data_IF_782787655279
#
_entry.id   IF_782787655279
#
_cell.length_a   1.000
_cell.length_b   1.000
_cell.length_c   1.000
_cell.angle_alpha   90.00
_cell.angle_beta   90.00
_cell.angle_gamma   90.00
#
_symmetry.space_group_name_H-M   'P 1'
#
loop_
_entity.id
_entity.type
_entity.pdbx_description
1 polymer ?
#
# COMPACT_ATOMS: atom_id res chain seq x y z
N UNK A 1 -1.82 12.57 -1.03
CA UNK A 1 -1.18 11.45 -1.57
C UNK A 1 -1.48 10.82 -2.23
N UNK A 2 -1.66 9.61 -3.14
CA UNK A 2 -2.75 8.92 -3.57
C UNK A 2 -3.28 7.99 -2.71
N UNK A 3 -3.14 7.51 -1.57
CA UNK A 3 -3.43 6.23 -0.56
C UNK A 3 -4.28 7.51 0.51
N UNK A 4 -3.84 8.71 0.65
CA UNK A 4 -4.84 9.35 1.39
C UNK A 4 -6.55 9.02 1.12
N UNK A 5 -6.13 9.45 -0.40
CA UNK A 5 -8.01 9.76 -0.91
C UNK A 5 -8.23 8.44 -1.07
N UNK A 6 -7.57 7.01 -1.07
CA UNK A 6 -8.76 5.83 -1.01
C UNK A 6 -8.93 5.80 0.38
N UNK A 7 -8.46 6.72 1.69
CA UNK A 7 -8.68 6.01 2.58
C UNK A 7 -9.35 6.97 3.32
N UNK A 8 -9.99 8.22 2.81
CA UNK A 8 -10.93 9.31 2.94
C UNK A 8 -12.48 8.46 3.00
N UNK A 9 -12.60 7.45 2.77
CA UNK A 9 -13.93 6.81 3.04
C UNK A 9 -13.59 4.89 3.26
N UNK A 10 -13.05 5.16 4.24
CA UNK A 10 -12.54 3.35 4.59
C UNK A 10 -12.63 3.57 6.27
N UNK A 11 -13.44 2.34 7.07
CA UNK A 11 -13.49 2.93 8.14
C UNK A 11 -11.78 1.82 8.75
N UNK A 12 -10.96 2.02 8.02
CA UNK A 12 -9.64 1.76 8.99
C UNK A 12 -9.50 2.42 10.62
N UNK A 13 -8.78 1.65 11.84
CA UNK A 13 -8.50 2.27 12.47
C UNK A 13 -6.92 3.19 12.32
N UNK A 14 -7.16 4.22 13.21
CA UNK A 14 -5.82 5.21 12.99
C UNK A 14 -4.52 4.84 12.29
N UNK A 15 -4.26 3.74 13.74
CA UNK A 15 -3.29 2.71 13.67
C UNK A 15 -2.70 2.14 11.97
N UNK A 16 -4.08 1.41 11.57
CA UNK A 16 -3.74 0.93 10.67
C UNK A 16 -3.68 1.97 9.52
N UNK A 17 -4.30 3.51 9.62
CA UNK A 17 -3.94 4.31 8.53
C UNK A 17 -2.52 4.50 8.62
N UNK A 18 -1.86 4.63 9.35
CA UNK A 18 -0.81 4.89 9.49
C UNK A 18 0.68 4.25 9.17
N UNK A 19 0.24 2.42 9.69
CA UNK A 19 0.56 1.81 8.87
C UNK A 19 0.55 1.60 7.18
N UNK A 20 -0.46 1.51 7.00
CA UNK A 20 -1.01 1.66 5.09
C UNK A 20 0.10 3.00 4.85
N UNK A 21 0.32 4.27 5.02
CA UNK A 21 0.78 5.41 4.54
C UNK A 21 2.11 5.01 4.62
N UNK A 22 3.34 4.60 5.69
CA UNK A 22 4.29 3.96 5.68
C UNK A 22 4.96 2.47 4.34
N UNK A 23 4.27 1.73 4.35
CA UNK A 23 4.29 0.52 4.01
C UNK A 23 3.96 1.47 2.12
N UNK A 24 3.20 2.30 1.73
CA UNK A 24 2.76 2.66 0.64
C UNK A 24 4.01 3.96 0.01
N UNK A 25 4.60 4.62 1.29
CA UNK A 25 6.15 5.53 1.33
C UNK A 25 6.63 4.51 0.66
N UNK A 26 7.03 3.41 1.62
CA UNK A 26 8.33 2.39 1.26
C UNK A 26 7.88 1.86 -0.04
N UNK A 27 7.00 1.06 -0.73
CA UNK A 27 6.99 0.54 -1.75
C UNK A 27 7.29 1.66 -2.59
N UNK A 28 6.88 2.81 -3.03
CA UNK A 28 7.05 3.81 -3.85
C UNK A 28 8.23 4.17 -3.67
N UNK A 29 9.50 4.41 -2.29
CA UNK A 29 10.48 4.64 -2.77
C UNK A 29 11.51 3.30 -3.31
N UNK A 30 11.07 1.91 -2.76
CA UNK A 30 11.60 0.88 -3.59
C UNK A 30 11.98 0.39 -4.80
N UNK A 31 10.42 0.84 -5.49
CA UNK A 31 10.39 0.88 -6.79
C UNK A 31 10.26 1.92 -7.74
N UNK A 32 10.52 2.82 -7.05
CA UNK A 32 11.28 4.10 -7.53
C UNK A 32 9.92 4.83 -8.42
N UNK A 33 8.75 4.08 -8.08
CA UNK A 33 7.30 4.54 -8.78
C UNK A 33 7.39 6.13 -9.06
N UNK A 34 7.18 6.82 -9.92
CA UNK A 34 7.35 8.06 -10.32
C UNK A 34 6.10 8.37 -10.93
N UNK A 35 5.31 7.44 -12.06
CA UNK A 35 3.65 7.36 -12.57
C UNK A 35 2.73 7.28 -11.58
N UNK A 36 1.57 8.62 -11.73
CA UNK A 36 0.67 8.06 -11.39
C UNK A 36 -0.46 6.88 -10.96
N UNK A 37 -0.46 6.52 -12.27
CA UNK A 37 -0.81 5.17 -12.65
C UNK A 37 -0.15 4.35 -11.31
N UNK A 38 0.71 3.74 -11.81
CA UNK A 38 1.67 2.61 -10.44
C UNK A 38 1.64 3.11 -9.21
N UNK A 39 1.56 4.69 -9.01
CA UNK A 39 1.35 4.88 -7.26
C UNK A 39 -0.14 4.59 -6.90
N UNK A 40 -1.42 4.51 -8.00
CA UNK A 40 -2.35 4.19 -7.58
C UNK A 40 -2.85 2.67 -7.30
N UNK A 41 -2.32 2.14 -8.70
CA UNK A 41 -2.31 0.37 -8.67
C UNK A 41 -1.15 0.20 -7.00
N UNK A 42 -0.15 0.66 -6.61
CA UNK A 42 0.24 0.25 -5.46
C UNK A 42 -0.28 0.37 -3.89
N UNK A 43 -1.54 2.04 -4.15
CA UNK A 43 -1.85 1.83 -2.95
C UNK A 43 -2.89 1.16 -3.22
N UNK A 44 -4.15 1.22 -4.14
CA UNK A 44 -4.52 -0.51 -4.09
C UNK A 44 -4.53 -1.95 -3.69
N UNK A 45 -3.04 -2.01 -3.70
CA UNK A 45 -2.94 -3.32 -3.86
C UNK A 45 -2.38 -2.95 -1.95
N UNK A 46 -2.04 -2.26 -1.85
CA UNK A 46 -1.94 -2.28 -0.18
C UNK A 46 -3.26 -2.61 0.84
N UNK A 47 -4.25 -1.80 0.27
CA UNK A 47 -5.51 -1.26 0.91
C UNK A 47 -5.96 -3.10 0.87
N UNK A 48 -5.97 -3.76 -0.33
CA UNK A 48 -6.66 -4.67 -0.84
C UNK A 48 -5.79 -6.11 0.48
N UNK A 49 -4.23 -5.69 0.82
CA UNK A 49 -3.79 -6.89 1.69
C UNK A 49 -4.33 -6.59 2.87
N UNK A 50 -4.50 -5.28 3.39
CA UNK A 50 -4.95 -4.75 4.73
C UNK A 50 -6.34 -5.07 5.07
N UNK A 51 -6.98 -4.70 3.73
CA UNK A 51 -8.65 -6.03 4.21
C UNK A 51 -8.31 -7.37 4.51
N UNK A 52 -7.59 -8.17 3.60
CA UNK A 52 -7.46 -9.59 3.64
C UNK A 52 -6.98 -9.73 4.93
N UNK A 53 -5.96 -8.96 5.77
CA UNK A 53 -4.96 -9.09 7.30
C UNK A 53 -6.06 -8.79 8.51
N UNK A 54 -5.68 -9.62 9.42
CA UNK A 54 -6.47 -9.73 10.53
C UNK A 54 -5.74 -8.55 11.17
N UNK A 55 -4.35 -8.31 11.25
CA UNK A 55 -3.67 -7.51 11.86
C UNK A 55 -2.53 -6.88 10.82
N UNK A 56 -2.86 -5.33 10.87
CA UNK A 56 -1.89 -4.44 9.61
C UNK A 56 -0.39 -4.45 9.88
N UNK A 57 0.15 -4.81 10.02
CA UNK A 57 1.84 -3.90 9.95
C UNK A 57 2.37 -4.12 8.69
N UNK A 58 3.50 -2.33 8.85
CA UNK A 58 3.81 -1.53 7.56
C UNK A 58 4.57 -2.33 7.10
N UNK A 59 5.64 -3.40 7.58
CA UNK A 59 7.22 -3.92 6.78
C UNK A 59 6.12 -5.02 6.06
N UNK A 60 4.90 -5.87 6.74
CA UNK A 60 5.01 -6.84 6.43
C UNK A 60 3.56 -6.59 4.59
N UNK A 61 3.21 -5.29 4.52
CA UNK A 61 2.27 -5.12 4.04
C UNK A 61 3.33 -4.16 2.65
N UNK A 62 4.25 -3.81 3.08
CA UNK A 62 5.60 -3.05 2.07
C UNK A 62 6.19 -4.38 1.74
N UNK A 63 6.36 -5.40 2.45
CA UNK A 63 7.10 -6.48 1.57
C UNK A 63 6.15 -7.45 0.63
N UNK A 64 4.80 -7.60 1.43
CA UNK A 64 3.76 -8.15 -0.05
C UNK A 64 3.56 -7.75 -1.09
N UNK A 65 3.52 -6.13 -0.84
CA UNK A 65 2.59 -5.37 -1.90
C UNK A 65 4.17 -5.45 -3.18
N UNK A 66 5.18 -5.22 -2.36
CA UNK A 66 6.56 -5.46 -3.35
C UNK A 66 6.27 -6.91 -4.41
N UNK A 67 6.47 -7.87 -3.78
CA UNK A 67 6.49 -9.17 -3.89
C UNK A 67 5.56 -9.32 -5.13
N UNK A 68 4.08 -8.69 -4.94
CA UNK A 68 3.18 -8.96 -5.55
C UNK A 68 3.46 -7.90 -6.91
N UNK A 69 3.51 -7.04 -7.04
CA UNK A 69 3.93 -5.99 -8.16
C UNK A 69 5.31 -6.68 -8.95
N UNK A 70 6.16 -6.67 -8.19
CA UNK A 70 7.20 -7.62 -9.02
C UNK A 70 6.47 -8.53 -9.62
N UNK A 71 6.04 -9.51 -8.76
CA UNK A 71 5.20 -10.69 -9.85
C UNK A 71 4.44 -10.66 -10.95
N UNK A 72 3.74 -9.37 -11.19
CA UNK A 72 3.14 -9.14 -12.20
C UNK A 72 3.69 -8.39 -13.06
N UNK A 73 5.05 -7.43 -13.35
CA UNK A 73 5.97 -7.64 -14.14
C UNK A 73 6.29 -8.33 -14.65
N UNK A 74 6.22 -9.85 -14.55
CA UNK A 74 6.50 -11.01 -15.25
C UNK A 74 6.06 -11.84 -16.04
#
# INVERSE_FOLDING_TARGET
MAIRRLLEGSTFAPETVQALGEAYQGVVEALGLRDRAAKEEAAQLIIGLATSLKTVDAAQLRDEAIAKLKDKDR
#
